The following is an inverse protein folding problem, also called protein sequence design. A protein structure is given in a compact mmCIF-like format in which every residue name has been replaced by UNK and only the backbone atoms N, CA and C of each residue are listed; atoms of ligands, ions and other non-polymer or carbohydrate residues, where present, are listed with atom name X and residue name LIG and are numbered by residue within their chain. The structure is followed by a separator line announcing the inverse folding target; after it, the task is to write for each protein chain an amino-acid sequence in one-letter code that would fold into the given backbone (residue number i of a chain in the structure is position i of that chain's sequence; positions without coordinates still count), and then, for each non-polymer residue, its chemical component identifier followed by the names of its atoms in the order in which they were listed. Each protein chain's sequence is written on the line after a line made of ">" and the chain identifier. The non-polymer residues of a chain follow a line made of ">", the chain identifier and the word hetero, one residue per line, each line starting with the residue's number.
data_IF_054174866331
#
_entry.id   IF_054174866331
#
_cell.length_a   1.000
_cell.length_b   1.000
_cell.length_c   1.000
_cell.angle_alpha   90.00
_cell.angle_beta   90.00
_cell.angle_gamma   90.00
#
_symmetry.space_group_name_H-M   'P 1'
#
loop_
_entity.id
_entity.type
_entity.pdbx_description
1 polymer ?
#
# COMPACT_ATOMS: atom_id res chain seq x y z
N UNK A 1 -6.09 -3.34 19.50
CA UNK A 1 -6.60 -4.18 18.93
C UNK A 1 -6.10 -3.73 17.63
N UNK A 2 -5.88 -3.71 16.14
CA UNK A 2 -5.89 -3.31 14.66
C UNK A 2 -7.47 -2.43 14.72
N UNK A 3 -7.27 -1.35 14.47
CA UNK A 3 -8.64 -0.33 14.55
C UNK A 3 -9.42 -1.18 13.62
N UNK A 4 -10.59 -1.48 13.70
CA UNK A 4 -11.63 -2.53 12.41
C UNK A 4 -11.41 -1.24 11.27
N UNK A 5 -11.64 -0.20 11.37
CA UNK A 5 -11.51 0.64 10.44
C UNK A 5 -10.08 0.36 9.17
N UNK A 6 -9.14 -0.20 9.51
CA UNK A 6 -8.27 -0.08 8.99
C UNK A 6 -8.10 -1.25 7.91
N UNK A 7 -8.97 -2.56 8.02
CA UNK A 7 -9.41 -3.53 7.40
C UNK A 7 -10.84 -3.20 6.68
N UNK A 8 -11.11 -2.62 5.93
CA UNK A 8 -12.50 -2.29 5.06
C UNK A 8 -13.03 -4.10 4.84
N UNK A 9 -12.11 -4.17 4.28
CA UNK A 9 -12.38 -5.33 3.46
C UNK A 9 -13.59 -6.40 3.87
N UNK A 10 -13.65 -6.02 5.80
CA UNK A 10 -14.05 -7.14 6.54
C UNK A 10 -14.74 -6.43 7.83
N UNK A 11 -16.11 -5.51 7.54
CA UNK A 11 -16.81 -5.46 8.52
C UNK A 11 -17.72 -5.87 8.68
N UNK A 12 -18.37 -6.74 9.32
CA UNK A 12 -19.69 -7.05 9.31
C UNK A 12 -20.63 -6.18 9.79
N UNK A 13 -20.41 -4.82 9.78
CA UNK A 13 -21.64 -3.81 9.85
C UNK A 13 -21.46 -2.81 8.83
N UNK A 14 -20.85 -3.10 7.62
CA UNK A 14 -20.68 -2.53 6.74
C UNK A 14 -21.19 -3.57 5.24
N UNK A 15 -21.84 -4.39 5.56
CA UNK A 15 -22.30 -5.33 4.49
C UNK A 15 -23.07 -4.37 3.38
N UNK A 16 -23.80 -3.10 3.33
CA UNK A 16 -23.98 -2.71 1.91
C UNK A 16 -22.88 -2.65 1.29
N UNK A 17 -21.65 -1.84 1.49
CA UNK A 17 -20.52 -1.44 1.07
C UNK A 17 -19.57 -2.80 0.09
N UNK A 18 -20.09 -4.04 0.93
CA UNK A 18 -19.21 -5.29 0.59
C UNK A 18 -20.21 -6.59 -0.03
N UNK A 19 -21.61 -5.93 0.11
CA UNK A 19 -22.32 -7.25 -0.75
C UNK A 19 -22.15 -7.49 -1.75
N UNK A 20 -21.12 -7.21 -2.98
CA UNK A 20 -20.84 -7.33 -4.06
C UNK A 20 -19.75 -7.75 -4.04
N UNK A 21 -18.88 -8.41 -3.17
CA UNK A 21 -17.71 -8.75 -3.06
C UNK A 21 -17.74 -10.07 -2.32
N UNK A 22 -16.71 -10.86 -2.48
CA UNK A 22 -16.73 -12.28 -1.43
C UNK A 22 -15.68 -12.42 -0.71
N UNK A 23 -15.24 -11.54 -0.50
CA UNK A 23 -14.00 -11.77 0.72
C UNK A 23 -14.98 -11.36 2.16
N UNK A 24 -14.70 -12.17 2.78
CA UNK A 24 -16.27 -12.30 4.42
C UNK A 24 -14.63 -12.47 5.74
N UNK A 25 -13.42 -12.82 5.28
CA UNK A 25 -13.03 -12.90 6.94
C UNK A 25 -11.40 -12.62 6.41
N UNK A 26 -10.80 -12.07 7.65
CA UNK A 26 -9.46 -11.74 7.63
C UNK A 26 -8.40 -12.33 6.74
N UNK A 27 -8.42 -13.76 6.97
CA UNK A 27 -8.33 -15.13 6.47
C UNK A 27 -7.75 -14.98 5.41
N UNK A 28 -8.78 -14.36 4.67
CA UNK A 28 -8.69 -14.50 3.18
C UNK A 28 -7.99 -13.07 2.46
N UNK A 29 -7.75 -11.87 3.23
CA UNK A 29 -7.31 -11.25 2.94
C UNK A 29 -5.40 -11.49 2.48
N UNK A 30 -4.73 -10.60 1.31
CA UNK A 30 -4.01 -10.64 0.65
C UNK A 30 -2.40 -10.74 2.02
N UNK A 31 -2.99 -9.74 2.53
CA UNK A 31 -1.74 -9.62 3.78
C UNK A 31 -1.75 -10.75 5.10
N UNK A 32 -2.95 -10.90 5.26
CA UNK A 32 -3.10 -12.44 6.31
C UNK A 32 -2.22 -13.60 5.83
N UNK A 33 -2.88 -13.75 4.07
CA UNK A 33 -2.28 -14.70 3.64
C UNK A 33 -0.19 -14.71 3.96
N UNK A 34 -0.20 -13.27 3.34
CA UNK A 34 1.51 -12.87 2.79
C UNK A 34 2.36 -13.41 4.28
N UNK A 35 1.75 -12.75 5.85
CA UNK A 35 2.12 -13.30 6.65
C UNK A 35 2.44 -14.55 6.87
N UNK A 36 1.39 -15.37 6.84
CA UNK A 36 0.82 -16.69 7.53
C UNK A 36 2.18 -17.76 6.26
N UNK A 37 2.51 -17.02 4.82
CA UNK A 37 2.99 -17.74 3.91
C UNK A 37 4.73 -17.77 4.19
N UNK A 38 4.87 -16.48 4.50
CA UNK A 38 6.24 -15.83 4.85
C UNK A 38 6.76 -16.39 6.34
N UNK A 39 5.87 -17.47 7.15
CA UNK A 39 5.97 -17.54 8.68
C UNK A 39 6.37 -15.97 9.89
N UNK A 40 5.48 -15.06 9.24
CA UNK A 40 6.03 -13.50 9.94
C UNK A 40 4.85 -13.30 11.06
N UNK A 41 5.28 -12.30 11.55
CA UNK A 41 4.68 -11.80 12.93
C UNK A 41 3.64 -10.28 11.95
N UNK A 42 2.19 -10.40 12.49
CA UNK A 42 2.23 -8.94 11.95
C UNK A 42 2.61 -7.58 12.88
N UNK A 43 3.63 -6.69 12.51
CA UNK A 43 3.75 -5.79 13.57
C UNK A 43 2.61 -4.82 14.02
N UNK A 44 1.69 -3.97 12.53
CA UNK A 44 0.67 -3.05 12.65
C UNK A 44 0.30 -2.98 11.29
N UNK A 45 -0.49 -2.99 11.13
CA UNK A 45 -1.85 -2.58 10.03
C UNK A 45 -1.70 -1.38 10.21
N UNK A 46 -1.58 -0.40 8.85
CA UNK A 46 -2.06 0.85 8.99
C UNK A 46 -2.88 1.14 8.21
N UNK A 47 -3.50 0.35 7.73
CA UNK A 47 -4.22 0.81 6.21
C UNK A 47 -5.60 1.60 6.28
N UNK A 48 -6.05 2.26 5.87
CA UNK A 48 -7.12 3.10 5.84
C UNK A 48 -7.97 3.18 4.64
N UNK A 49 -8.90 2.63 4.71
CA UNK A 49 -10.04 2.70 3.69
C UNK A 49 -10.17 4.69 2.31
N UNK A 50 -10.10 4.29 1.47
CA UNK A 50 -10.32 5.72 0.68
C UNK A 50 -8.95 6.43 1.01
N UNK A 51 -7.81 5.74 1.50
CA UNK A 51 -6.66 7.07 2.06
C UNK A 51 -6.46 6.96 0.81
N UNK A 52 -5.92 8.21 0.39
CA UNK A 52 -4.46 8.42 -0.95
C UNK A 52 -3.35 8.78 -0.17
N UNK A 53 -2.30 8.51 -1.18
CA UNK A 53 -0.43 9.11 -0.70
C UNK A 53 -0.74 10.40 -0.88
N UNK A 54 -1.56 11.65 -1.25
CA UNK A 54 -1.21 12.37 -1.39
C UNK A 54 -2.31 13.65 -0.36
N UNK A 55 -2.70 14.70 -0.64
CA UNK A 55 -3.59 15.04 0.58
C UNK A 55 -5.30 15.28 -0.15
N UNK A 56 -4.65 15.50 -1.55
CA UNK A 56 -5.84 15.27 -2.05
C UNK A 56 -6.73 13.88 -2.40
N UNK A 57 -7.84 14.08 -1.76
CA UNK A 57 -9.15 13.19 -1.59
C UNK A 57 -10.16 13.00 -2.99
N UNK A 58 -10.92 12.28 -2.44
CA UNK A 58 -11.89 11.90 -3.74
C UNK A 58 -12.59 13.63 -4.12
N UNK A 59 -13.67 13.37 -4.91
CA UNK A 59 -14.01 14.80 -5.36
C UNK A 59 -15.82 14.61 -4.45
N UNK A 60 -16.34 15.67 -3.83
CA UNK A 60 -17.69 15.39 -3.48
C UNK A 60 -18.49 15.68 -4.71
N UNK A 61 -19.82 15.94 -3.70
CA UNK A 61 -21.21 15.96 -4.55
C UNK A 61 -21.18 17.36 -5.44
N UNK A 62 -20.45 18.03 -5.79
CA UNK A 62 -19.70 19.50 -6.51
C UNK A 62 -18.80 19.65 -7.25
N UNK A 63 -18.26 18.12 -7.01
CA UNK A 63 -16.96 17.92 -8.18
C UNK A 63 -15.28 18.91 -7.18
N UNK A 64 -15.89 19.34 -6.24
CA UNK A 64 -14.53 19.76 -5.25
C UNK A 64 -13.85 18.49 -4.59
N UNK A 65 -12.03 18.47 -5.13
CA UNK A 65 -11.75 17.45 -3.97
C UNK A 65 -11.65 17.66 -2.65
N UNK A 66 -11.33 16.71 -1.81
CA UNK A 66 -11.79 17.10 -0.31
C UNK A 66 -10.09 16.65 0.11
N UNK A 67 -9.96 17.69 1.26
CA UNK A 67 -8.71 17.31 1.74
C UNK A 67 -8.68 16.04 2.73
N UNK A 68 -7.82 15.06 2.17
CA UNK A 68 -7.82 14.05 2.98
C UNK A 68 -6.36 14.37 3.93
N UNK A 69 -5.61 15.35 4.17
CA UNK A 69 -4.32 15.11 5.23
C UNK A 69 -4.31 15.12 6.57
N UNK A 70 -5.84 14.34 7.03
CA UNK A 70 -5.70 13.84 8.13
C UNK A 70 -5.50 12.00 8.60
N UNK A 71 -5.64 11.46 6.95
CA UNK A 71 -5.49 10.27 6.94
C UNK A 71 -4.68 10.14 5.87
N UNK A 72 -4.05 10.92 5.07
CA UNK A 72 -3.15 10.74 4.01
C UNK A 72 -1.95 9.12 4.06
N UNK A 73 -1.52 8.87 3.16
CA UNK A 73 -0.52 7.75 3.65
C UNK A 73 0.67 8.63 4.25
N UNK A 74 1.20 9.93 3.67
CA UNK A 74 1.96 10.63 4.40
C UNK A 74 2.04 11.00 5.80
N UNK A 75 0.84 11.46 6.46
CA UNK A 75 0.71 11.97 7.42
C UNK A 75 0.95 10.40 8.71
N UNK A 76 1.02 9.34 8.29
CA UNK A 76 0.68 8.08 9.03
C UNK A 76 1.90 7.13 8.85
N UNK A 77 2.91 7.73 7.94
CA UNK A 77 4.25 6.84 7.54
C UNK A 77 4.91 6.51 8.84
N UNK A 78 4.71 7.73 10.33
CA UNK A 78 6.00 7.52 11.07
C UNK A 78 5.40 6.94 12.26
N UNK A 79 4.57 6.07 12.26
CA UNK A 79 3.85 5.36 13.53
C UNK A 79 3.45 3.76 13.08
N UNK A 80 4.75 3.14 12.87
CA UNK A 80 4.64 1.99 11.84
C UNK A 80 5.20 0.88 13.32
N UNK A 81 5.61 1.21 14.69
CA UNK A 81 6.09 0.22 15.57
C UNK A 81 7.97 0.04 14.72
N UNK A 82 8.04 -1.23 14.84
CA UNK A 82 9.53 -1.41 14.61
C UNK A 82 9.60 -2.79 13.92
N UNK A 83 9.17 -2.31 12.63
CA UNK A 83 8.76 -3.30 11.27
C UNK A 83 10.02 -4.04 10.94
N UNK A 84 10.13 -5.22 10.13
CA UNK A 84 11.82 -5.75 9.92
C UNK A 84 10.92 -5.42 8.22
N UNK A 85 9.98 -5.52 8.09
CA UNK A 85 9.27 -5.69 6.53
C UNK A 85 8.37 -4.15 6.24
N UNK A 86 8.73 -3.63 5.58
CA UNK A 86 7.07 -2.68 5.32
C UNK A 86 6.78 -2.63 3.65
N UNK A 87 5.37 -2.92 3.78
CA UNK A 87 4.47 -3.31 2.41
C UNK A 87 3.98 -2.13 2.31
N UNK A 88 4.24 -1.04 1.31
CA UNK A 88 3.30 -0.13 0.95
C UNK A 88 2.51 -0.47 -0.18
N UNK A 89 1.14 -0.54 0.20
CA UNK A 89 0.58 -0.67 -1.27
C UNK A 89 -0.79 0.62 -0.99
N UNK A 90 -0.46 1.66 -1.81
CA UNK A 90 -0.64 2.87 -2.29
C UNK A 90 -0.83 3.16 -3.82
N UNK A 91 -1.35 4.71 -4.23
CA UNK A 91 -1.39 5.14 -4.76
C UNK A 91 -3.11 4.85 -5.93
N UNK A 92 -3.82 3.67 -5.85
CA UNK A 92 -4.77 3.67 -6.19
C UNK A 92 -5.82 4.38 -6.28
N UNK A 93 -6.13 4.92 -4.79
CA UNK A 93 -7.19 5.76 -4.26
C UNK A 93 -6.31 7.55 -5.10
N UNK A 94 -5.17 7.49 -5.20
CA UNK A 94 -4.65 8.64 -5.82
C UNK A 94 -5.13 8.52 -7.31
N UNK A 95 -5.29 7.35 -8.01
CA UNK A 95 -5.33 7.21 -9.25
C UNK A 95 -7.38 7.04 -9.29
N UNK A 96 -8.03 6.84 -8.92
CA UNK A 96 -9.43 7.21 -8.67
C UNK A 96 -9.40 8.28 -8.72
N UNK A 97 -9.15 9.06 -7.43
CA UNK A 97 -9.57 10.30 -7.09
C UNK A 97 -9.26 11.01 -8.12
N UNK A 98 -8.63 10.96 -9.01
CA UNK A 98 -8.14 12.07 -10.19
C UNK A 98 -7.08 12.94 -9.54
N UNK A 99 -6.41 12.63 -8.54
CA UNK A 99 -5.24 13.39 -7.52
C UNK A 99 -4.41 14.40 -8.96
N UNK A 100 -3.99 15.23 -8.81
CA UNK A 100 -3.00 16.15 -9.36
C UNK A 100 -1.46 15.42 -9.28
N UNK A 101 -1.29 15.41 -10.54
CA UNK A 101 0.24 14.46 -10.55
C UNK A 101 1.53 15.75 -9.56
N UNK A 102 1.56 16.89 -10.38
CA UNK A 102 2.64 17.57 -9.89
C UNK A 102 3.89 17.55 -10.62
N UNK A 103 5.15 18.10 -10.08
CA UNK A 103 6.40 17.62 -10.34
C UNK A 103 7.06 16.98 -9.35
N UNK A 104 8.36 16.34 -10.23
CA UNK A 104 9.34 15.46 -9.26
C UNK A 104 9.77 16.56 -8.21
N UNK A 105 9.21 16.26 -6.94
CA UNK A 105 10.16 16.99 -5.57
C UNK A 105 10.78 15.97 -4.97
N UNK A 106 11.69 16.23 -4.37
CA UNK A 106 12.78 14.58 -3.37
C UNK A 106 13.34 15.76 -2.35
N UNK A 107 12.86 16.94 -1.74
CA UNK A 107 13.27 17.53 -0.29
C UNK A 107 12.02 18.97 -0.13
N UNK A 108 12.58 19.43 0.69
CA UNK A 108 12.03 20.77 1.33
C UNK A 108 10.35 20.73 0.37
N UNK A 109 9.49 19.71 0.86
CA UNK A 109 8.31 19.70 0.60
C UNK A 109 7.15 21.14 1.34
N UNK A 110 6.93 21.97 0.35
CA UNK A 110 5.88 22.43 1.32
C UNK A 110 4.81 22.11 1.35
N UNK A 111 3.55 22.45 2.03
CA UNK A 111 2.34 22.00 2.66
C UNK A 111 1.50 21.84 1.31
N UNK A 112 1.30 22.46 0.31
CA UNK A 112 0.62 22.66 -1.08
C UNK A 112 1.08 21.72 -2.32
N UNK A 113 2.40 21.34 -2.19
CA UNK A 113 3.15 20.10 -3.17
C UNK A 113 2.49 19.17 -2.86
N UNK A 114 2.18 18.64 -1.09
CA UNK A 114 1.54 18.01 -0.87
C UNK A 114 0.00 17.52 -1.00
N UNK A 115 -0.12 18.33 -2.02
CA UNK A 115 -1.74 17.97 -2.66
C UNK A 115 -1.48 17.10 -3.67
N UNK A 116 0.01 17.27 -4.75
CA UNK A 116 0.12 16.29 -5.74
C UNK A 116 0.24 15.19 -5.31
N UNK A 117 0.81 14.44 -6.41
CA UNK A 117 0.81 12.95 -6.17
C UNK A 117 2.34 13.07 -6.19
N UNK A 118 3.18 13.17 -7.02
CA UNK A 118 4.51 13.00 -6.53
C UNK A 118 5.38 13.30 -5.67
N UNK A 119 4.99 15.02 -5.03
CA UNK A 119 5.59 15.47 -4.24
C UNK A 119 5.38 14.39 -2.85
N UNK A 120 4.06 13.84 -2.74
CA UNK A 120 3.31 13.17 -1.25
C UNK A 120 4.83 11.92 -1.75
N UNK A 121 4.18 11.61 -2.30
CA UNK A 121 4.72 9.78 -2.94
C UNK A 121 6.35 10.00 -2.61
N UNK A 122 7.14 10.85 -2.96
CA UNK A 122 9.03 11.31 -2.81
C UNK A 122 8.78 11.37 -1.22
N UNK A 123 7.92 12.09 -0.65
CA UNK A 123 7.71 12.48 0.78
C UNK A 123 7.91 11.11 1.48
N UNK A 124 6.91 10.68 1.14
CA UNK A 124 6.12 9.11 1.97
C UNK A 124 7.87 8.16 1.68
N UNK A 125 8.28 8.26 0.77
CA UNK A 125 9.40 7.12 0.74
C UNK A 125 10.50 7.88 1.45
N UNK A 126 11.11 8.72 1.10
CA UNK A 126 12.03 9.57 1.80
C UNK A 126 11.82 9.23 3.42
N UNK A 127 10.77 9.42 4.10
CA UNK A 127 10.31 9.54 5.84
C UNK A 127 10.47 8.43 6.07
N UNK A 128 9.28 6.65 5.36
CA UNK A 128 9.82 5.67 5.32
C UNK A 128 11.22 5.16 5.73
N UNK A 129 12.35 6.07 4.85
CA UNK A 129 13.71 5.64 4.51
C UNK A 129 14.03 5.83 5.98
N UNK A 130 14.07 6.97 6.34
CA UNK A 130 14.65 7.94 7.34
C UNK A 130 14.29 7.73 8.89
N UNK A 131 12.91 7.46 9.26
CA UNK A 131 12.20 6.32 10.19
C UNK A 131 12.12 5.06 10.47
N UNK A 132 12.58 4.18 9.29
CA UNK A 132 13.01 2.62 9.45
C UNK A 132 13.79 2.50 8.37
N UNK A 133 15.22 2.99 9.12
CA UNK A 133 16.58 2.62 8.20
C UNK A 133 16.94 1.11 8.49
N UNK A 134 16.24 0.30 9.16
CA UNK A 134 16.91 -1.13 8.87
C UNK A 134 15.62 -2.33 8.28
N UNK A 135 15.01 -1.35 8.29
CA UNK A 135 13.23 -2.12 7.81
C UNK A 135 13.37 -2.25 5.83
N UNK A 136 13.06 -3.44 5.69
CA UNK A 136 12.53 -3.86 4.07
C UNK A 136 12.16 -3.40 3.24
N UNK A 137 11.42 -2.01 2.88
CA UNK A 137 10.60 -1.03 2.16
C UNK A 137 10.01 -1.44 0.97
N UNK A 138 9.17 -2.57 1.16
CA UNK A 138 8.77 -2.50 -0.85
C UNK A 138 7.26 -1.63 -1.10
N UNK A 139 7.36 -1.44 -2.35
CA UNK A 139 5.82 -0.38 -2.84
C UNK A 139 5.46 -1.73 -3.52
N UNK A 140 4.28 -1.68 -3.31
CA UNK A 140 3.24 -2.86 -4.17
C UNK A 140 2.05 -1.80 -5.12
N UNK A 141 2.17 -1.98 -6.68
CA UNK A 141 1.66 -0.95 -7.32
C UNK A 141 0.55 -1.87 -7.87
N UNK A 142 -0.61 -1.68 -7.62
CA UNK A 142 -1.77 -2.32 -7.81
C UNK A 142 -1.68 -2.30 -9.64
N UNK A 143 -2.88 -3.33 -10.21
CA UNK A 143 -2.86 -3.21 -11.96
C UNK A 143 -4.02 -2.27 -12.26
N UNK A 144 -4.22 -1.80 -13.40
CA UNK A 144 -5.03 -1.09 -13.80
C UNK A 144 -5.41 0.83 -13.18
N UNK A 145 -3.95 1.11 -12.65
CA UNK A 145 -4.11 2.41 -12.85
C UNK A 145 -3.78 3.33 -13.78
N UNK A 146 -3.76 5.32 -13.45
CA UNK A 146 -3.68 5.62 -14.41
C UNK A 146 -1.54 5.44 -14.84
N UNK A 147 -1.48 5.50 -16.14
CA UNK A 147 -0.47 5.46 -16.56
C UNK A 147 0.42 6.83 -16.01
N UNK A 148 0.23 7.89 -15.24
CA UNK A 148 1.25 8.99 -15.05
C UNK A 148 0.97 8.45 -13.51
N UNK A 149 0.88 7.86 -12.81
CA UNK A 149 0.49 6.89 -11.10
C UNK A 149 1.48 6.14 -11.25
N UNK A 150 1.52 4.95 -12.62
CA UNK A 150 2.71 3.86 -12.69
C UNK A 150 4.03 4.48 -12.58
N UNK A 151 4.14 5.42 -13.95
CA UNK A 151 5.70 6.20 -14.80
C UNK A 151 6.03 6.89 -13.11
N UNK A 152 5.36 7.61 -12.34
CA UNK A 152 5.70 8.40 -11.57
C UNK A 152 6.04 7.34 -9.89
N UNK A 153 5.43 6.28 -9.59
CA UNK A 153 5.64 5.12 -8.73
C UNK A 153 6.84 4.77 -9.03
N UNK A 154 7.22 4.03 -9.89
CA UNK A 154 8.67 3.52 -10.65
C UNK A 154 9.40 4.46 -10.51
N UNK A 155 9.56 6.06 -11.12
CA UNK A 155 10.74 6.99 -11.12
C UNK A 155 11.10 7.38 -9.67
N UNK A 156 10.21 7.10 -8.52
CA UNK A 156 10.14 7.72 -7.61
C UNK A 156 11.20 6.40 -6.26
N UNK A 157 10.26 5.26 -6.75
CA UNK A 157 10.93 3.93 -6.16
C UNK A 157 12.55 3.94 -6.54
N UNK A 158 13.01 4.20 -7.81
CA UNK A 158 14.03 4.13 -8.37
C UNK A 158 15.13 5.23 -7.96
N UNK A 159 14.43 6.47 -7.69
CA UNK A 159 15.31 7.44 -6.67
C UNK A 159 15.65 7.35 -5.88
N UNK A 160 14.60 6.36 -4.57
CA UNK A 160 14.88 5.63 -3.44
C UNK A 160 15.62 4.55 -3.44
N UNK A 161 16.04 4.24 -4.46
CA UNK A 161 16.17 2.44 -4.10
C UNK A 161 15.68 1.17 -3.75
N UNK A 162 14.12 1.70 -3.78
CA UNK A 162 12.92 0.98 -3.11
C UNK A 162 12.45 -0.15 -4.36
N UNK A 163 12.50 -1.36 -4.06
CA UNK A 163 11.95 -2.22 -5.00
C UNK A 163 10.33 -2.21 -4.87
N UNK A 164 9.74 -2.27 -6.32
CA UNK A 164 8.62 -2.06 -6.55
C UNK A 164 7.62 -3.52 -7.38
N UNK A 165 7.01 -3.94 -6.84
CA UNK A 165 6.01 -5.05 -6.83
C UNK A 165 5.07 -4.59 -8.21
N UNK A 166 5.41 -4.43 -9.44
CA UNK A 166 3.28 -4.35 -10.25
C UNK A 166 2.87 -5.98 -10.33
N UNK A 167 1.88 -5.59 -9.74
CA UNK A 167 0.60 -6.11 -9.82
C UNK A 167 -0.29 -7.01 -10.67
N UNK A 168 -0.72 -7.96 -11.08
CA UNK A 168 -0.67 -8.44 -12.73
C UNK A 168 -2.13 -9.36 -12.22
N UNK A 169 -3.14 -9.45 -13.51
CA UNK A 169 -4.24 -9.71 -13.44
C UNK A 169 -4.62 -10.44 -12.05
N UNK A 170 -5.32 -9.32 -11.48
CA UNK A 170 -5.58 -9.54 -9.88
C UNK A 170 -7.17 -9.19 -10.16
N UNK A 171 -7.82 -10.85 -10.06
CA UNK A 171 -9.47 -10.35 -10.09
C UNK A 171 -10.49 -10.00 -9.38
N UNK A 172 -10.72 -8.94 -9.57
CA UNK A 172 -12.07 -7.49 -9.00
C UNK A 172 -13.15 -8.10 -8.97
N UNK A 173 -13.88 -7.68 -8.32
CA UNK A 173 -14.93 -7.63 -7.78
C UNK A 173 -15.50 -6.29 -7.54
N UNK A 174 -16.00 -5.31 -8.40
CA UNK A 174 -16.37 -3.69 -7.91
C UNK A 174 -14.99 -2.94 -7.60
N UNK A 175 -13.77 -3.07 -8.38
CA UNK A 175 -12.49 -2.85 -8.59
C UNK A 175 -11.77 -2.89 -7.01
N UNK A 176 -12.43 -4.28 -6.75
CA UNK A 176 -11.56 -4.18 -5.27
C UNK A 176 -11.21 -5.96 -5.48
N UNK A 177 -10.23 -6.46 -5.13
CA UNK A 177 -9.41 -7.93 -5.34
C UNK A 177 -11.35 -8.98 -4.55
N UNK A 178 -11.43 -10.01 -5.23
CA UNK A 178 -12.05 -10.94 -4.95
C UNK A 178 -10.97 -12.10 -4.14
N UNK A 179 -11.85 -13.01 -3.47
CA UNK A 179 -11.28 -13.86 -2.73
C UNK A 179 -10.07 -14.58 -3.56
N UNK A 180 -10.15 -15.13 -4.97
CA UNK A 180 -9.50 -15.27 -5.97
C UNK A 180 -8.07 -14.56 -6.05
N UNK A 181 -8.42 -13.12 -6.20
CA UNK A 181 -7.80 -11.78 -6.73
C UNK A 181 -6.70 -11.79 -5.08
N UNK A 182 -7.71 -11.54 -4.16
CA UNK A 182 -6.36 -11.59 -2.35
C UNK A 182 -5.40 -13.04 -2.47
N UNK A 183 -5.71 -13.94 -3.10
CA UNK A 183 -4.97 -14.86 -3.29
C UNK A 183 -3.57 -15.19 -4.37
N UNK A 184 -4.49 -14.73 -5.68
CA UNK A 184 -3.16 -13.88 -6.45
C UNK A 184 -2.50 -13.02 -6.49
N UNK A 185 -2.75 -11.67 -5.20
CA UNK A 185 -1.85 -10.95 -4.62
C UNK A 185 -0.47 -11.78 -3.97
N UNK A 186 -1.50 -12.36 -3.11
CA UNK A 186 -0.24 -12.38 -1.78
C UNK A 186 0.60 -13.81 -2.30
N UNK A 187 0.53 -14.66 -3.43
CA UNK A 187 0.69 -15.49 -4.25
C UNK A 187 2.29 -14.26 -4.74
N UNK A 188 2.03 -13.44 -5.77
CA UNK A 188 3.24 -12.05 -6.04
C UNK A 188 3.81 -11.76 -4.97
N UNK A 189 3.39 -10.94 -3.95
CA UNK A 189 3.94 -10.53 -3.04
C UNK A 189 5.14 -11.59 -2.26
N UNK A 190 4.60 -12.88 -1.84
CA UNK A 190 5.22 -13.83 -1.45
C UNK A 190 6.74 -14.28 -2.39
N UNK A 191 6.14 -14.56 -3.34
CA UNK A 191 6.94 -14.71 -4.27
C UNK A 191 8.09 -13.57 -4.43
N UNK A 192 7.93 -12.69 -4.42
CA UNK A 192 8.40 -11.20 -4.78
C UNK A 192 9.78 -11.10 -3.32
N UNK A 193 8.82 -11.46 -2.25
CA UNK A 193 9.86 -11.37 -0.73
C UNK A 193 10.66 -12.11 -0.89
N UNK A 194 10.19 -13.44 -1.12
CA UNK A 194 11.25 -14.91 -1.37
C UNK A 194 12.70 -14.58 -1.64
N UNK A 195 12.07 -13.80 -3.13
CA UNK A 195 13.63 -13.69 -3.72
C UNK A 195 14.21 -12.29 -3.69
N UNK A 196 13.90 -11.27 -3.04
CA UNK A 196 14.36 -10.31 -2.18
C UNK A 196 14.75 -10.47 -0.59
N UNK A 197 14.40 -11.37 -0.15
CA UNK A 197 14.54 -11.44 1.53
C UNK A 197 15.62 -12.79 1.55
N UNK A 198 15.46 -13.42 0.54
CA UNK A 198 16.02 -14.83 0.61
C UNK A 198 17.01 -15.53 -1.22
N UNK A 199 17.38 -13.98 -1.08
CA UNK A 199 18.33 -14.45 -3.06
C UNK A 199 18.96 -15.88 -2.51
N UNK A 200 19.52 -16.76 -2.03
CA UNK A 200 20.11 -17.94 -2.13
C UNK A 200 19.36 -19.12 -2.07
N UNK A 201 18.00 -18.69 -2.09
CA UNK A 201 16.84 -19.83 -1.71
C UNK A 201 16.43 -19.85 -0.48
N UNK A 202 14.96 -19.93 -0.24
CA UNK A 202 14.13 -20.07 1.23
C UNK A 202 14.54 -21.59 1.35
N UNK A 203 14.73 -21.83 2.77
CA UNK A 203 14.95 -23.08 3.37
C UNK A 203 14.46 -22.72 4.58
N UNK A 204 13.31 -23.93 4.92
CA UNK A 204 13.06 -23.80 6.28
C UNK A 204 14.29 -23.86 7.61
N UNK A 205 15.32 -24.15 7.24
CA UNK A 205 16.35 -24.32 7.88
C UNK A 205 16.85 -22.73 8.33
N UNK A 206 16.24 -21.66 7.87
CA UNK A 206 16.76 -20.07 7.64
C UNK A 206 16.31 -19.73 9.01
N UNK A 207 15.16 -20.30 9.56
CA UNK A 207 14.41 -19.61 10.65
C UNK A 207 14.34 -20.48 11.68
N UNK A 208 15.62 -21.33 11.86
CA UNK A 208 16.09 -21.46 13.81
C UNK A 208 17.36 -21.10 14.07
N UNK A 209 17.86 -19.94 13.50
CA UNK A 209 18.99 -18.76 13.58
C UNK A 209 18.46 -17.74 14.58
N UNK A 210 17.40 -17.49 14.59
CA UNK A 210 17.42 -16.56 15.56
C UNK A 210 16.16 -16.57 16.42
#
# INVERSE_FOLDING_TARGET
>A
TPDTNLIWYFRPENKELHRNNDVRQVEQTWWHQVIKGMKGKLELNNSYSGSTVCYTGYKDKQGVHQDYSDRAFITRSNKLGNPDVILVCGATNDSWAGAPIGEYVYGNWTREELYAFRPAMAKLLHDLRANYPTARIVFILNDGLRQSINESVHTICRHYGIPCLDLKDIDKQQGHPSVAGMRAFAEQVTAFLGKLLYPNGWSDKALTQH
#
